data_IF_289712083604
#
_entry.id   IF_289712083604
#
_cell.length_a   1.000
_cell.length_b   1.000
_cell.length_c   1.000
_cell.angle_alpha   90.00
_cell.angle_beta   90.00
_cell.angle_gamma   90.00
#
_symmetry.space_group_name_H-M   'P 1'
#
loop_
_entity.id
_entity.type
_entity.pdbx_description
1 polymer ?
#
# COMPACT_ATOMS: atom_id res chain seq x y z
N UNK A 1 8.49 -4.62 -7.64
CA UNK A 1 7.40 -5.00 -7.54
C UNK A 1 5.92 -5.32 -8.51
N UNK A 2 6.12 -4.33 -9.06
CA UNK A 2 5.15 -4.85 -10.57
C UNK A 2 5.44 -5.79 -11.19
N UNK A 3 6.64 -5.91 -11.65
CA UNK A 3 7.05 -7.73 -12.39
C UNK A 3 6.55 -8.59 -11.37
N UNK A 4 6.41 -8.84 -10.44
CA UNK A 4 6.31 -10.23 -9.35
C UNK A 4 4.76 -9.68 -9.09
N UNK A 5 3.95 -8.75 -9.12
CA UNK A 5 2.62 -8.66 -8.79
C UNK A 5 2.06 -9.47 -10.29
N UNK A 6 2.28 -9.17 -11.38
CA UNK A 6 1.89 -9.85 -12.96
C UNK A 6 2.18 -11.34 -12.44
N UNK A 7 3.40 -11.81 -12.34
CA UNK A 7 3.84 -13.21 -11.73
C UNK A 7 2.96 -13.81 -11.08
N UNK A 8 2.54 -13.48 -10.40
CA UNK A 8 1.19 -13.76 -9.05
C UNK A 8 0.09 -14.44 -9.69
N UNK A 9 -0.40 -13.45 -10.92
CA UNK A 9 -1.58 -13.63 -10.99
C UNK A 9 -1.94 -12.26 -11.06
N UNK A 10 -1.69 -11.52 -10.79
CA UNK A 10 -2.65 -10.04 -10.45
C UNK A 10 -1.64 -8.94 -11.24
N UNK A 11 -2.15 -8.76 -12.35
CA UNK A 11 -1.63 -8.01 -13.28
C UNK A 11 -2.60 -6.55 -12.81
N UNK A 12 -1.65 -5.49 -12.58
CA UNK A 12 -2.16 -4.33 -11.79
C UNK A 12 -1.66 -3.24 -13.24
N UNK A 13 -2.69 -3.00 -13.67
CA UNK A 13 -2.43 -1.86 -14.61
C UNK A 13 -2.16 -0.91 -14.09
N UNK A 14 -1.43 0.30 -14.69
CA UNK A 14 -0.76 1.26 -14.02
C UNK A 14 -1.85 2.37 -13.72
N UNK A 15 -3.13 2.27 -14.47
CA UNK A 15 -4.39 3.10 -14.13
C UNK A 15 -4.91 2.59 -12.96
N UNK A 16 -4.45 1.94 -12.16
CA UNK A 16 -4.80 1.25 -10.68
C UNK A 16 -4.03 2.35 -9.29
N UNK A 17 -3.24 2.68 -10.09
CA UNK A 17 -2.63 3.82 -9.33
C UNK A 17 -3.22 5.33 -9.47
N UNK A 18 -4.19 5.63 -8.70
CA UNK A 18 -4.82 7.22 -8.72
C UNK A 18 -4.28 8.27 -7.72
N UNK A 19 -4.08 9.71 -8.20
CA UNK A 19 -3.73 10.89 -7.17
C UNK A 19 -5.10 11.56 -7.32
N UNK A 20 -5.04 11.79 -5.82
CA UNK A 20 -6.68 12.50 -5.41
C UNK A 20 -6.85 13.29 -4.14
N UNK A 21 -7.50 14.13 -4.40
CA UNK A 21 -7.48 15.00 -2.81
C UNK A 21 -8.18 13.63 -2.15
N UNK A 22 -7.73 14.04 -0.76
CA UNK A 22 -8.13 13.08 0.20
C UNK A 22 -8.56 13.55 2.08
N UNK A 23 -9.06 12.92 2.71
CA UNK A 23 -8.59 13.36 4.41
C UNK A 23 -6.87 14.16 4.68
N UNK A 24 -6.54 14.69 5.20
CA UNK A 24 -6.13 15.20 5.60
C UNK A 24 -4.96 14.33 6.52
N UNK A 25 -5.53 13.68 7.38
CA UNK A 25 -4.68 12.96 8.12
C UNK A 25 -4.33 10.81 7.68
N UNK A 26 -4.52 11.29 6.05
CA UNK A 26 -3.89 10.03 5.36
C UNK A 26 -2.88 10.42 4.13
N UNK A 27 -1.46 9.47 3.90
CA UNK A 27 -0.66 9.86 2.47
C UNK A 27 -1.30 9.11 1.76
N UNK A 28 -2.18 7.65 2.09
CA UNK A 28 -2.40 6.65 1.01
C UNK A 28 -3.54 5.92 1.10
N UNK A 29 -4.25 4.93 0.42
CA UNK A 29 -4.68 4.01 0.61
C UNK A 29 -5.65 3.08 -0.26
N UNK A 30 -5.17 1.86 0.11
CA UNK A 30 -5.41 0.46 -0.61
C UNK A 30 -6.85 0.18 -0.65
N UNK A 31 -7.37 -0.26 -1.70
CA UNK A 31 -8.85 -0.45 -1.87
C UNK A 31 -9.37 -1.64 -2.75
N UNK A 32 -10.12 -2.67 -2.02
CA UNK A 32 -10.07 -4.09 -1.81
C UNK A 32 -10.60 -4.47 -3.68
N UNK A 33 -11.07 -3.31 -4.32
CA UNK A 33 -11.14 -3.11 -5.53
C UNK A 33 -10.07 -3.15 -6.40
N UNK A 34 -8.82 -2.89 -5.78
CA UNK A 34 -8.25 -3.11 -6.93
C UNK A 34 -7.26 -2.00 -7.30
N UNK A 35 -7.69 -0.91 -6.56
CA UNK A 35 -6.60 0.91 -7.01
C UNK A 35 -6.17 1.28 -5.59
N UNK A 36 -5.16 1.79 -5.91
CA UNK A 36 -4.26 2.82 -5.06
C UNK A 36 -4.39 3.82 -4.92
N UNK A 37 -4.99 4.57 -3.80
CA UNK A 37 -4.85 6.01 -4.10
C UNK A 37 -3.49 6.54 -2.98
N UNK A 38 -3.32 7.38 -3.63
CA UNK A 38 -1.77 8.53 -3.28
C UNK A 38 -3.04 9.59 -2.71
N UNK A 39 -2.42 10.06 -2.11
CA UNK A 39 -3.32 11.83 -1.54
C UNK A 39 -2.46 12.88 -1.95
N UNK A 40 -2.89 13.62 -2.73
CA UNK A 40 -2.24 14.44 -3.28
C UNK A 40 -1.81 15.67 -2.30
N UNK A 41 -1.10 16.27 -2.55
CA UNK A 41 -0.53 17.20 -1.06
C UNK A 41 0.24 16.92 0.41
N UNK A 42 -0.31 15.66 0.06
CA UNK A 42 -0.21 14.63 1.76
C UNK A 42 1.11 14.05 1.84
N UNK A 43 2.09 14.82 1.03
CA UNK A 43 3.85 14.17 1.04
C UNK A 43 4.62 15.01 1.30
N UNK A 44 5.68 15.00 2.26
CA UNK A 44 6.67 15.92 2.56
C UNK A 44 8.03 15.78 1.43
N UNK A 45 8.27 14.16 0.73
CA UNK A 45 9.53 14.15 0.22
C UNK A 45 9.02 12.85 -0.87
N UNK A 46 9.78 12.43 -1.75
CA UNK A 46 9.81 12.26 -2.42
C UNK A 46 9.96 10.65 -1.63
N UNK A 47 10.71 10.26 -1.38
CA UNK A 47 11.11 9.32 -0.10
C UNK A 47 9.36 8.47 0.61
N UNK A 48 8.92 9.77 1.30
CA UNK A 48 7.88 9.74 1.78
C UNK A 48 6.67 8.75 0.95
N UNK A 49 6.14 9.62 -0.45
CA UNK A 49 5.78 9.15 -1.37
C UNK A 49 6.21 7.56 -2.00
N UNK A 50 7.29 7.45 -2.07
CA UNK A 50 7.83 6.37 -1.98
C UNK A 50 7.69 5.09 -1.31
N UNK A 51 7.86 5.41 -0.04
CA UNK A 51 7.43 4.49 0.93
C UNK A 51 5.95 4.27 1.42
N UNK A 52 4.95 5.62 0.88
CA UNK A 52 3.62 5.25 0.96
C UNK A 52 3.27 4.27 -0.03
N UNK A 53 3.69 4.60 -1.26
CA UNK A 53 3.14 3.39 -2.55
C UNK A 53 3.91 2.06 -2.60
N UNK A 54 5.39 2.09 -1.55
CA UNK A 54 5.32 0.55 -1.03
C UNK A 54 4.09 0.14 -0.46
N UNK A 55 4.19 0.45 0.65
CA UNK A 55 3.05 0.42 1.40
C UNK A 55 1.72 -0.42 1.23
N UNK A 56 0.82 0.48 -0.15
CA UNK A 56 -0.28 0.08 -0.31
C UNK A 56 -0.09 -1.35 -1.63
N UNK A 57 1.10 -1.29 -1.95
CA UNK A 57 1.57 -2.34 -3.25
C UNK A 57 1.74 -3.69 -2.35
N UNK A 58 2.39 -3.68 -0.91
CA UNK A 58 1.47 -4.92 -0.56
C UNK A 58 0.56 -4.86 -0.02
N UNK A 59 -0.13 -4.08 0.36
CA UNK A 59 -1.95 -4.83 0.31
C UNK A 59 -2.38 -5.29 -0.45
N UNK A 60 -1.70 -4.71 -2.05
CA UNK A 60 -2.10 -5.09 -3.34
C UNK A 60 -1.79 -6.39 -3.62
N UNK A 61 -0.34 -7.04 -3.03
CA UNK A 61 0.06 -8.16 -3.39
C UNK A 61 -0.41 -9.39 -2.76
N UNK A 62 -0.91 -8.62 -1.19
CA UNK A 62 -1.63 -9.58 0.23
C UNK A 62 -2.72 -10.03 -0.79
N UNK A 63 -3.63 -8.73 -1.23
CA UNK A 63 -4.81 -9.49 -1.72
C UNK A 63 -5.67 -10.29 -2.71
N UNK A 64 -4.03 -10.43 -3.71
CA UNK A 64 -4.21 -10.95 -4.63
C UNK A 64 -3.66 -12.26 -4.28
N UNK A 65 -2.89 -12.62 -3.79
CA UNK A 65 -1.52 -13.79 -3.44
C UNK A 65 -2.41 -14.55 -2.45
N UNK A 66 -2.85 -13.85 -1.12
CA UNK A 66 -3.63 -14.42 -0.21
C UNK A 66 -4.86 -14.73 0.18
N UNK A 67 -5.43 -13.51 -0.53
CA UNK A 67 -7.53 -13.96 -0.65
C UNK A 67 -7.64 -13.14 0.53
N UNK A 68 -7.06 -11.54 0.81
CA UNK A 68 -7.08 -10.92 2.52
C UNK A 68 -8.46 -10.62 2.54
N UNK A 69 -9.09 -10.81 3.76
CA UNK A 69 -10.51 -10.81 4.27
C UNK A 69 -10.20 -9.54 5.09
N UNK A 70 -10.32 -8.45 4.44
CA UNK A 70 -10.81 -7.07 5.05
C UNK A 70 -11.25 -6.88 5.97
N UNK A 71 -12.32 -7.81 6.24
CA UNK A 71 -13.07 -7.82 7.49
C UNK A 71 -13.02 -8.27 8.83
N UNK A 72 -11.95 -9.49 8.44
CA UNK A 72 -11.02 -9.82 9.24
C UNK A 72 -10.17 -9.40 9.95
N UNK A 73 -10.13 -8.85 11.12
CA UNK A 73 -9.08 -8.15 12.04
C UNK A 73 -7.66 -8.53 11.89
N UNK A 74 -7.42 -10.40 12.06
CA UNK A 74 -6.37 -10.81 11.87
C UNK A 74 -5.72 -10.78 10.44
N UNK A 75 -6.60 -10.97 9.31
CA UNK A 75 -5.94 -11.17 8.51
C UNK A 75 -5.45 -9.51 7.91
N UNK A 76 -6.55 -8.41 8.50
CA UNK A 76 -6.26 -7.07 8.28
C UNK A 76 -5.05 -7.20 8.81
N UNK A 77 -5.03 -6.96 9.99
CA UNK A 77 -3.63 -7.02 10.84
C UNK A 77 -2.25 -7.57 10.04
N UNK A 78 -2.12 -8.85 9.98
CA UNK A 78 -1.14 -9.28 8.98
C UNK A 78 -1.14 -8.93 8.21
N UNK A 79 -1.44 -8.19 7.11
CA UNK A 79 -1.26 -7.29 6.02
C UNK A 79 -0.60 -6.13 6.35
N UNK A 80 -0.91 -5.40 7.37
CA UNK A 80 0.16 -4.10 8.01
C UNK A 80 0.95 -4.18 8.53
N UNK A 81 1.10 -5.80 9.25
CA UNK A 81 2.64 -6.19 9.70
C UNK A 81 4.02 -5.94 8.55
N UNK A 82 3.50 -6.96 7.38
CA UNK A 82 3.70 -6.94 6.58
C UNK A 82 4.20 -5.75 5.27
N UNK A 83 3.16 -5.18 5.48
CA UNK A 83 3.25 -3.72 4.77
C UNK A 83 3.85 -2.94 5.26
N UNK A 84 4.65 -2.88 6.68
CA UNK A 84 5.18 -1.74 7.49
C UNK A 84 6.64 -2.21 7.56
N UNK A 85 6.53 -3.62 7.36
CA UNK A 85 7.79 -3.73 7.82
C UNK A 85 8.73 -3.98 6.06
N UNK A 86 8.33 -4.04 5.10
CA UNK A 86 9.24 -4.11 3.80
C UNK A 86 8.49 -2.67 3.09
N UNK A 87 7.88 -1.90 3.56
CA UNK A 87 7.37 -0.25 2.51
C UNK A 87 9.16 0.63 3.29
N UNK A 88 8.88 0.57 4.89
CA UNK A 88 10.15 1.42 5.21
C UNK A 88 9.62 2.00 6.24
N UNK A 89 7.86 2.02 6.74
CA UNK A 89 7.26 2.68 8.08
C UNK A 89 7.99 2.51 8.89
N UNK A 90 8.66 0.82 9.26
CA UNK A 90 8.82 0.65 10.73
C UNK A 90 10.85 0.31 10.66
N UNK A 91 11.13 1.52 10.05
CA UNK A 91 12.48 1.77 10.26
C UNK A 91 13.08 2.22 11.41
N UNK A 92 14.39 1.63 12.05
CA UNK A 92 14.76 2.14 13.12
C UNK A 92 15.27 3.92 13.41
N UNK A 93 15.46 4.65 12.08
CA UNK A 93 15.40 5.98 12.18
C UNK A 93 14.08 6.63 11.77
N UNK A 94 13.04 5.88 11.98
CA UNK A 94 11.78 6.43 12.47
C UNK A 94 10.74 5.98 13.84
N UNK A 95 11.69 6.12 15.14
CA UNK A 95 11.34 5.93 16.11
C UNK A 95 11.43 6.63 16.85
N UNK A 96 11.79 8.02 16.69
CA UNK A 96 11.91 9.44 17.50
C UNK A 96 11.25 10.75 16.62
#
# INVERSE_FOLDING_TARGET
MLNHLCLSGCPIPPSSIICAPCDPTRSGGFHPAGAIVLCQGHFWSKKHMEDTLAHELVHMYDHCKFNVDWQNLRHHACSEIRANNLSGDCRYMREH
#
